data_IF_809638566664
#
_entry.id   IF_809638566664
#
_cell.length_a   1.000
_cell.length_b   1.000
_cell.length_c   1.000
_cell.angle_alpha   90.00
_cell.angle_beta   90.00
_cell.angle_gamma   90.00
#
_symmetry.space_group_name_H-M   'P 1'
#
loop_
_entity.id
_entity.type
_entity.pdbx_description
1 polymer ?
#
# COMPACT_ATOMS: atom_id res chain seq x y z
N UNK A 1 13.62 3.07 11.64
CA UNK A 1 13.35 2.09 10.96
C UNK A 1 12.05 0.82 11.80
N UNK A 2 10.83 1.30 11.66
CA UNK A 2 9.62 0.76 11.90
C UNK A 2 8.81 0.15 10.06
N UNK A 3 8.29 -1.19 10.07
CA UNK A 3 7.09 -1.43 9.31
C UNK A 3 6.12 -0.98 9.69
N UNK A 4 5.20 -0.59 9.22
CA UNK A 4 3.87 0.22 9.99
C UNK A 4 2.51 -0.89 9.38
N UNK A 5 2.35 -0.98 7.89
CA UNK A 5 1.76 -1.86 7.56
C UNK A 5 1.94 -2.79 6.06
N UNK A 6 1.51 -3.64 6.16
CA UNK A 6 1.42 -4.60 4.77
C UNK A 6 0.02 -4.97 4.49
N UNK A 7 -0.07 -4.27 2.97
CA UNK A 7 -1.56 -4.96 2.41
C UNK A 7 -1.80 -5.46 1.34
N UNK A 8 -2.39 -6.82 0.71
CA UNK A 8 -2.21 -7.00 -0.36
C UNK A 8 -4.18 -6.24 -1.42
N UNK A 9 -4.06 -6.19 -1.76
CA UNK A 9 -4.93 -5.31 -3.00
C UNK A 9 -5.16 -6.32 -4.20
N UNK A 10 -6.36 -6.75 -4.44
CA UNK A 10 -6.87 -7.17 -6.08
C UNK A 10 -7.37 -5.37 -6.69
N UNK A 11 -6.63 -5.35 -8.05
CA UNK A 11 -7.09 -4.77 -9.05
C UNK A 11 -7.39 -5.19 -9.94
N UNK A 12 -9.00 -4.25 -10.39
CA UNK A 12 -10.02 -4.60 -11.21
C UNK A 12 -9.32 -4.56 -11.96
N UNK A 13 -9.29 -4.96 -13.59
CA UNK A 13 -9.28 -4.60 -14.91
C UNK A 13 -10.61 -3.56 -15.42
N UNK A 14 -9.49 -2.06 -15.63
CA UNK A 14 -10.77 -1.09 -16.33
C UNK A 14 -10.70 -1.63 -17.54
N UNK A 15 -12.15 -2.22 -17.56
CA UNK A 15 -12.92 -2.35 -19.11
C UNK A 15 -13.24 -1.02 -19.50
N UNK A 16 -11.98 -0.86 -20.54
CA UNK A 16 -12.30 0.92 -20.86
C UNK A 16 -13.25 1.73 -20.86
N UNK A 17 -13.02 2.88 -20.64
CA UNK A 17 -13.57 3.81 -21.23
C UNK A 17 -12.51 5.10 -21.20
N UNK A 18 -12.98 5.43 -22.15
CA UNK A 18 -12.47 6.92 -22.99
C UNK A 18 -13.09 7.21 -23.01
N UNK A 19 -13.50 8.55 -21.97
CA UNK A 19 -14.28 9.35 -21.87
C UNK A 19 -14.20 10.16 -20.19
N UNK A 20 -13.13 11.38 -20.04
CA UNK A 20 -14.27 12.51 -19.52
C UNK A 20 -14.73 12.53 -18.22
N UNK A 21 -14.81 11.19 -17.50
CA UNK A 21 -15.44 11.04 -16.32
C UNK A 21 -14.67 9.69 -15.43
N UNK A 22 -13.49 9.76 -14.84
CA UNK A 22 -12.80 8.75 -14.19
C UNK A 22 -13.46 7.68 -13.29
N UNK A 23 -14.84 6.86 -13.74
CA UNK A 23 -14.62 6.26 -12.53
C UNK A 23 -14.28 4.77 -12.84
N UNK A 24 -12.63 4.65 -12.15
CA UNK A 24 -11.73 3.65 -12.24
C UNK A 24 -12.64 3.12 -11.34
N UNK A 25 -12.37 1.78 -11.34
CA UNK A 25 -13.28 0.81 -10.17
C UNK A 25 -12.02 0.63 -9.31
N UNK A 26 -12.36 0.82 -7.90
CA UNK A 26 -11.65 1.38 -6.64
C UNK A 26 -10.76 -0.49 -6.48
N UNK A 27 -9.74 -0.03 -5.88
CA UNK A 27 -8.73 -1.60 -5.77
C UNK A 27 -9.45 -2.12 -4.02
N UNK A 28 -9.76 -3.30 -4.56
CA UNK A 28 -10.38 -3.57 -3.14
C UNK A 28 -9.25 -4.60 -2.22
N UNK A 29 -8.84 -4.23 -0.92
CA UNK A 29 -7.90 -4.88 0.25
C UNK A 29 -8.70 -6.24 0.74
N UNK A 30 -7.66 -7.48 -0.07
CA UNK A 30 -8.29 -8.62 0.60
C UNK A 30 -7.55 -8.97 1.73
N UNK A 31 -6.19 -8.90 2.17
CA UNK A 31 -5.90 -8.83 3.59
C UNK A 31 -4.86 -7.58 3.92
N UNK A 32 -4.55 -7.20 5.09
CA UNK A 32 -3.68 -6.57 5.78
C UNK A 32 -3.43 -6.58 7.33
N UNK A 33 -2.39 -5.94 6.87
CA UNK A 33 -2.05 -5.92 8.76
C UNK A 33 -1.35 -4.54 9.27
N UNK A 34 -1.60 -3.81 10.09
CA UNK A 34 -0.50 -2.86 10.41
C UNK A 34 -0.11 -2.69 11.96
N UNK A 35 0.89 -2.68 12.49
CA UNK A 35 1.53 -1.66 13.31
C UNK A 35 1.28 -0.11 13.98
N UNK A 36 0.52 0.68 14.31
CA UNK A 36 0.17 1.75 14.61
C UNK A 36 0.94 2.25 16.18
N UNK A 37 1.62 0.90 16.86
CA UNK A 37 1.95 1.19 18.25
C UNK A 37 2.65 2.98 18.24
N UNK A 38 3.49 3.04 17.22
CA UNK A 38 4.12 4.25 17.54
C UNK A 38 3.45 5.05 17.74
N UNK A 39 2.38 5.86 17.05
CA UNK A 39 1.35 6.73 17.43
C UNK A 39 0.45 6.73 18.17
N UNK A 40 0.14 7.92 18.56
CA UNK A 40 -0.92 7.95 19.68
C UNK A 40 -2.35 7.55 19.87
N UNK A 41 -2.57 7.45 20.81
CA UNK A 41 -3.74 6.17 20.52
C UNK A 41 -5.14 6.36 19.80
N UNK A 42 -5.41 8.16 20.09
CA UNK A 42 -6.53 8.77 18.58
C UNK A 42 -5.71 8.90 17.76
N UNK A 43 -4.63 8.86 17.47
CA UNK A 43 -4.00 9.35 16.09
C UNK A 43 -4.08 7.94 14.79
N UNK A 44 -4.29 6.70 15.51
CA UNK A 44 -4.32 5.56 15.22
C UNK A 44 -4.84 5.46 14.03
N UNK A 45 -6.95 5.66 14.38
CA UNK A 45 -7.88 5.62 13.32
C UNK A 45 -7.33 6.45 12.24
N UNK A 46 -6.95 7.33 12.02
CA UNK A 46 -6.83 8.22 11.10
C UNK A 46 -5.60 7.96 10.28
N UNK A 47 -4.27 7.42 10.92
CA UNK A 47 -3.39 6.96 10.35
C UNK A 47 -3.72 5.70 9.30
N UNK A 48 -4.48 4.81 10.53
CA UNK A 48 -5.05 3.50 9.24
C UNK A 48 -5.65 3.58 8.08
N UNK A 49 -6.85 4.70 8.29
CA UNK A 49 -7.77 5.49 7.43
C UNK A 49 -6.75 5.65 5.85
N UNK A 50 -5.56 6.89 6.48
CA UNK A 50 -4.58 7.23 5.02
C UNK A 50 -3.85 5.93 4.85
N UNK A 51 -3.68 4.60 5.23
CA UNK A 51 -2.71 3.54 4.78
C UNK A 51 -3.73 2.94 3.95
N UNK A 52 -5.14 2.87 4.30
CA UNK A 52 -5.61 2.06 3.25
C UNK A 52 -5.58 2.86 1.75
N UNK A 53 -6.31 4.66 2.34
CA UNK A 53 -6.17 5.30 1.39
C UNK A 53 -4.98 4.81 0.17
N UNK A 54 -3.56 5.72 0.70
CA UNK A 54 -2.43 5.39 -0.07
C UNK A 54 -2.34 3.90 -0.49
N UNK A 55 -2.55 2.42 0.38
CA UNK A 55 -2.35 1.55 -0.72
C UNK A 55 -3.20 1.33 -1.93
N UNK A 56 -4.53 1.64 -2.17
CA UNK A 56 -5.03 1.96 -2.74
C UNK A 56 -5.08 2.64 -4.15
N UNK A 57 -4.35 3.79 -3.65
CA UNK A 57 -4.42 4.70 -4.72
C UNK A 57 -2.88 4.46 -5.36
N UNK A 58 -2.05 3.88 -4.61
CA UNK A 58 -0.52 3.51 -5.15
C UNK A 58 -0.99 2.11 -5.87
N UNK A 59 -1.72 1.26 -5.73
CA UNK A 59 -2.23 -0.26 -6.66
C UNK A 59 -2.84 0.29 -8.04
N UNK A 60 -3.99 1.21 -7.73
CA UNK A 60 -4.83 2.09 -9.19
C UNK A 60 -3.57 2.94 -10.20
N UNK A 61 -2.41 3.22 -9.31
CA UNK A 61 -1.78 4.06 -10.10
C UNK A 61 -0.32 3.23 -10.60
N UNK A 62 -0.23 2.34 -10.09
CA UNK A 62 0.86 1.08 -10.22
C UNK A 62 0.43 0.11 -11.48
N UNK A 63 1.21 0.04 -12.91
CA UNK A 63 0.76 -0.77 -13.71
C UNK A 63 1.21 -1.79 -13.66
N UNK A 64 0.28 -3.19 -14.16
CA UNK A 64 0.61 -4.57 -13.85
C UNK A 64 2.19 -4.89 -13.85
N UNK A 65 2.94 -5.60 -12.80
CA UNK A 65 4.27 -6.09 -13.23
C UNK A 65 5.34 -5.15 -12.64
N UNK A 66 5.42 -3.87 -12.52
CA UNK A 66 5.66 -3.03 -12.23
C UNK A 66 5.86 -3.18 -10.60
N UNK A 67 7.38 -2.30 -10.40
CA UNK A 67 7.97 -2.56 -8.53
C UNK A 67 8.47 -0.94 -8.53
N UNK A 68 7.48 -0.24 -7.31
CA UNK A 68 7.77 1.58 -7.09
C UNK A 68 8.05 1.57 -5.46
N UNK A 69 9.08 1.94 -5.75
CA UNK A 69 9.15 3.16 -4.36
C UNK A 69 8.64 4.46 -4.36
N UNK A 70 8.09 4.93 -3.28
CA UNK A 70 6.84 6.01 -3.39
C UNK A 70 7.65 6.53 -1.80
N UNK A 71 8.18 8.07 -2.21
CA UNK A 71 8.71 8.19 -0.90
C UNK A 71 7.07 9.65 -0.44
N UNK A 72 7.34 9.68 0.55
CA UNK A 72 6.58 10.63 1.11
C UNK A 72 6.84 11.37 2.98
N UNK A 73 7.35 12.39 2.83
CA UNK A 73 8.06 13.19 3.77
C UNK A 73 9.09 12.00 4.29
N UNK A 74 8.67 11.45 5.99
CA UNK A 74 9.69 10.40 6.81
C UNK A 74 9.19 9.12 6.62
N UNK A 75 8.02 9.02 5.44
CA UNK A 75 7.89 7.36 5.38
C UNK A 75 8.28 7.08 3.77
N UNK A 76 8.27 5.92 3.45
CA UNK A 76 8.31 5.51 1.92
C UNK A 76 7.10 4.19 2.34
N UNK A 77 6.59 4.36 0.90
CA UNK A 77 6.09 3.34 0.41
C UNK A 77 6.17 2.01 -0.63
N UNK A 78 6.36 1.14 -0.09
CA UNK A 78 6.97 0.14 -1.44
C UNK A 78 5.96 -0.81 -2.08
N UNK A 79 5.43 -0.60 -3.55
CA UNK A 79 4.14 -0.92 -4.67
C UNK A 79 5.28 -2.30 -5.08
N UNK A 80 4.33 -3.29 -5.08
CA UNK A 80 4.65 -4.64 -6.33
C UNK A 80 3.12 -4.85 -7.07
N UNK A 81 2.87 -4.79 -8.16
CA UNK A 81 1.82 -5.58 -8.41
C UNK A 81 2.19 -6.90 -9.75
N UNK A 82 1.26 -7.59 -9.40
CA UNK A 82 1.89 -9.16 -10.35
C UNK A 82 1.07 -8.43 -11.97
N UNK A 83 1.55 -9.20 -12.94
CA UNK A 83 0.89 -9.30 -13.89
C UNK A 83 -0.37 -10.25 -14.29
N UNK A 84 -0.03 -11.17 -13.68
CA UNK A 84 -1.40 -12.68 -14.18
C UNK A 84 -2.07 -12.99 -12.87
N UNK A 85 -2.18 -12.24 -11.84
CA UNK A 85 -2.94 -12.43 -11.03
C UNK A 85 -4.14 -11.22 -10.55
N UNK A 86 -3.27 -10.19 -11.20
CA UNK A 86 -3.48 -8.60 -10.56
C UNK A 86 -3.97 -8.28 -9.48
N UNK A 87 -2.91 -8.98 -8.54
CA UNK A 87 -2.51 -8.90 -6.73
C UNK A 87 -1.30 -7.32 -7.39
N UNK A 88 -1.74 -6.73 -6.30
CA UNK A 88 -0.88 -6.03 -5.85
C UNK A 88 -0.45 -5.87 -4.41
N UNK A 89 1.00 -5.88 -4.27
CA UNK A 89 1.09 -5.61 -2.66
C UNK A 89 1.30 -4.46 -2.34
N UNK A 90 1.74 -3.63 -0.85
CA UNK A 90 2.01 -2.39 -0.72
C UNK A 90 2.65 -2.40 1.30
N UNK A 91 3.08 -2.14 1.04
CA UNK A 91 4.23 -1.89 2.55
C UNK A 91 4.81 -0.44 2.66
N UNK A 92 4.22 -0.27 3.94
CA UNK A 92 4.27 1.43 4.66
C UNK A 92 5.69 1.61 5.74
N UNK A 93 6.40 2.00 5.65
CA UNK A 93 7.65 1.64 6.70
C UNK A 93 8.36 3.35 6.57
N UNK A 94 8.94 3.72 7.61
CA UNK A 94 9.37 4.40 8.01
C UNK A 94 10.69 4.75 6.55
N UNK A 95 10.97 6.08 6.20
CA UNK A 95 12.09 6.36 4.82
C UNK A 95 13.44 5.06 5.48
N UNK A 96 14.03 5.45 6.53
CA UNK A 96 15.51 4.23 6.98
C UNK A 96 15.15 3.00 6.72
N UNK A 97 13.85 2.07 6.36
CA UNK A 97 13.33 0.61 6.06
C UNK A 97 14.24 0.46 5.23
N UNK A 98 15.31 -0.40 4.85
CA UNK A 98 15.87 -1.06 3.70
C UNK A 98 14.60 -1.37 2.57
N UNK A 99 15.00 -0.99 1.16
CA UNK A 99 14.10 -0.79 -0.02
C UNK A 99 14.44 -3.12 -0.55
N UNK A 100 15.66 -3.08 -0.52
CA UNK A 100 15.93 -4.84 -0.46
C UNK A 100 14.98 -5.58 0.29
N UNK A 101 14.75 -5.23 1.20
CA UNK A 101 13.99 -6.30 2.32
C UNK A 101 12.39 -6.10 2.06
N UNK A 102 12.23 -5.18 2.01
CA UNK A 102 10.69 -4.58 2.02
C UNK A 102 10.28 -5.15 0.31
N UNK A 103 10.69 -5.42 -0.55
CA UNK A 103 10.64 -5.43 -1.87
C UNK A 103 10.88 -7.19 -1.86
N UNK A 104 11.86 -8.09 -0.97
CA UNK A 104 11.54 -9.11 -0.71
C UNK A 104 10.57 -9.41 0.12
N UNK A 105 10.00 -8.86 0.63
CA UNK A 105 9.10 -9.29 1.57
C UNK A 105 7.70 -8.85 0.98
N UNK A 106 7.59 -8.35 0.13
CA UNK A 106 6.37 -8.24 -0.81
C UNK A 106 6.37 -9.21 -1.69
N UNK A 107 7.32 -9.75 -2.62
CA UNK A 107 7.37 -10.88 -3.44
C UNK A 107 6.60 -12.20 -2.64
N UNK A 108 7.47 -12.34 -1.15
CA UNK A 108 7.06 -13.51 -0.58
C UNK A 108 5.55 -13.29 -0.05
N UNK A 109 5.15 -12.80 0.36
CA UNK A 109 3.53 -12.36 1.05
C UNK A 109 2.52 -12.37 -0.25
N UNK A 110 3.11 -11.98 -2.05
CA UNK A 110 2.24 -11.94 -2.50
C UNK A 110 2.17 -13.55 -3.44
N UNK A 111 3.05 -14.22 -3.04
CA UNK A 111 3.55 -15.69 -3.42
C UNK A 111 2.51 -16.56 -2.60
N UNK A 112 2.58 -16.59 -0.94
CA UNK A 112 1.85 -17.15 -0.52
C UNK A 112 0.75 -16.53 -0.33
N UNK A 113 0.18 -15.34 -0.75
CA UNK A 113 -1.17 -15.04 -0.95
C UNK A 113 -2.10 -15.91 -1.98
N UNK A 114 -1.12 -16.14 -3.44
CA UNK A 114 -1.53 -16.77 -4.33
C UNK A 114 -1.68 -17.96 -4.00
N UNK A 115 -0.91 -18.85 -3.43
CA UNK A 115 -0.71 -20.26 -3.23
C UNK A 115 -1.40 -20.55 -2.33
N UNK A 116 -2.51 -19.50 -1.68
CA UNK A 116 -3.45 -19.79 -0.62
C UNK A 116 -4.83 -19.62 -1.26
N UNK A 117 -4.64 -18.72 -2.04
CA UNK A 117 -6.11 -18.24 -2.82
C UNK A 117 -5.79 -17.94 -3.91
N UNK A 118 -5.46 -18.99 -4.80
CA UNK A 118 -5.35 -18.93 -5.92
C UNK A 118 -5.89 -17.95 -7.24
N UNK A 119 -6.25 -17.49 -8.50
CA UNK A 119 -6.60 -16.58 -8.71
C UNK A 119 -8.34 -16.66 -9.23
N UNK A 120 -8.94 -18.01 -9.30
CA UNK A 120 -10.18 -18.94 -9.56
C UNK A 120 -10.84 -18.83 -8.44
N UNK A 121 -10.43 -18.27 -6.87
CA UNK A 121 -11.10 -18.01 -6.03
C UNK A 121 -11.94 -16.52 -5.68
N UNK A 122 -11.12 -15.80 -5.71
CA UNK A 122 -11.53 -14.48 -5.81
C UNK A 122 -12.25 -14.11 -7.02
N UNK A 123 -11.93 -14.50 -7.81
CA UNK A 123 -12.87 -14.36 -9.38
C UNK A 123 -14.47 -15.33 -9.43
N UNK A 124 -14.48 -15.89 -9.37
CA UNK A 124 -15.34 -16.67 -9.06
C UNK A 124 -16.57 -16.84 -8.08
N UNK A 125 -16.42 -15.46 -7.13
CA UNK A 125 -16.94 -15.77 -6.02
C UNK A 125 -16.83 -14.02 -5.75
N UNK A 126 -17.83 -13.35 -6.43
CA UNK A 126 -18.24 -11.90 -6.45
C UNK A 126 -18.18 -11.18 -5.22
N UNK A 127 -18.55 -11.91 -4.18
CA UNK A 127 -19.01 -11.33 -3.33
C UNK A 127 -17.48 -11.10 -2.13
N UNK A 128 -16.55 -11.78 -2.52
CA UNK A 128 -15.48 -11.62 -1.93
C UNK A 128 -14.45 -9.92 -2.62
N UNK A 129 -15.13 -9.51 -3.68
CA UNK A 129 -14.93 -8.60 -4.30
C UNK A 129 -15.27 -7.51 -4.09
N UNK A 130 -16.47 -7.58 -3.25
CA UNK A 130 -17.56 -6.50 -2.72
C UNK A 130 -16.88 -6.01 -1.26
N UNK A 131 -16.24 -6.01 -0.36
CA UNK A 131 -15.97 -5.54 0.27
C UNK A 131 -14.19 -5.83 0.89
N UNK A 132 -13.61 -5.45 1.61
CA UNK A 132 -12.31 -4.97 1.80
C UNK A 132 -12.22 -6.79 3.37
N UNK A 133 -11.33 -6.73 3.27
CA UNK A 133 -10.66 -8.20 4.51
C UNK A 133 -11.01 -9.41 4.70
N UNK A 134 -11.43 -9.48 2.92
CA UNK A 134 -12.39 -11.08 2.64
C UNK A 134 -11.50 -12.15 2.72
N UNK A 135 -10.47 -12.25 2.35
CA UNK A 135 -9.42 -13.03 2.23
C UNK A 135 -8.01 -12.60 3.40
N UNK A 136 -8.26 -12.84 4.34
CA UNK A 136 -7.19 -12.85 5.62
C UNK A 136 -6.09 -14.02 4.99
N UNK A 137 -5.12 -12.97 5.54
CA UNK A 137 -3.80 -13.79 4.73
C UNK A 137 -3.11 -14.09 6.51
N UNK A 138 -3.56 -15.04 7.66
CA UNK A 138 -2.73 -14.76 9.02
C UNK A 138 -1.27 -14.36 8.73
N UNK A 139 -0.74 -14.78 8.52
CA UNK A 139 1.03 -15.14 8.02
C UNK A 139 1.58 -13.06 7.68
N UNK A 140 0.74 -12.82 7.95
CA UNK A 140 1.25 -11.39 6.96
C UNK A 140 0.91 -10.17 8.33
N UNK A 141 0.99 -10.75 9.83
CA UNK A 141 0.88 -10.12 11.11
C UNK A 141 2.45 -10.65 11.35
N UNK A 142 2.82 -12.41 11.54
CA UNK A 142 3.96 -12.61 12.21
C UNK A 142 5.09 -12.24 10.79
N UNK A 143 4.57 -11.85 9.95
CA UNK A 143 5.65 -11.19 8.73
C UNK A 143 5.82 -9.87 9.67
N UNK A 144 5.13 -9.16 10.07
CA UNK A 144 5.35 -7.82 9.91
C UNK A 144 5.91 -7.63 11.13
N UNK A 145 5.96 -8.38 12.33
CA UNK A 145 6.44 -8.71 13.33
C UNK A 145 7.82 -8.73 13.52
N UNK A 146 7.96 -10.13 12.72
CA UNK A 146 9.14 -10.88 12.20
C UNK A 146 10.36 -9.60 11.76
N UNK A 147 9.56 -9.05 10.51
CA UNK A 147 10.66 -8.28 10.03
C UNK A 147 11.04 -6.63 10.05
N UNK A 148 10.26 -6.61 11.20
CA UNK A 148 10.57 -5.69 12.07
C UNK A 148 12.41 -5.40 11.97
N UNK A 149 12.92 -6.28 12.41
CA UNK A 149 14.16 -6.63 12.32
C UNK A 149 14.52 -6.94 10.70
N UNK A 150 15.33 -5.69 10.18
CA UNK A 150 15.88 -6.13 8.55
C UNK A 150 16.42 -7.27 8.73
N UNK A 151 17.71 -7.65 9.63
CA UNK A 151 18.49 -8.75 9.64
C UNK A 151 17.68 -10.07 9.61
N UNK A 152 16.90 -10.06 10.22
CA UNK A 152 15.81 -11.35 9.57
C UNK A 152 15.70 -11.60 8.70
N UNK A 153 15.95 -10.91 7.43
CA UNK A 153 15.72 -11.22 6.13
C UNK A 153 16.37 -11.88 4.92
N UNK A 154 17.52 -12.50 6.02
CA UNK A 154 18.31 -13.58 5.06
C UNK A 154 17.92 -14.18 4.07
N UNK A 155 16.85 -14.91 4.98
CA UNK A 155 16.09 -16.32 4.01
C UNK A 155 15.37 -15.32 2.76
N UNK A 156 14.49 -14.28 2.81
CA UNK A 156 14.09 -13.13 1.96
C UNK A 156 15.03 -13.00 1.01
N UNK A 157 16.33 -12.67 1.21
CA UNK A 157 17.41 -12.19 0.08
C UNK A 157 18.01 -13.22 -0.80
N UNK A 158 18.01 -14.95 -0.07
CA UNK A 158 18.49 -15.91 -1.04
C UNK A 158 17.36 -16.08 -1.70
N UNK A 159 15.91 -16.11 -1.86
CA UNK A 159 15.06 -16.00 -2.40
C UNK A 159 14.86 -15.40 -3.49
N UNK A 160 15.39 -14.09 -3.45
CA UNK A 160 15.97 -12.97 -4.55
C UNK A 160 17.30 -13.25 -5.26
N UNK A 161 18.13 -14.26 -5.20
CA UNK A 161 19.47 -14.02 -5.62
C UNK A 161 18.92 -15.15 -7.06
N UNK A 162 17.95 -15.80 -7.23
CA UNK A 162 17.02 -16.66 -8.31
C UNK A 162 16.47 -15.29 -9.49
N UNK A 163 15.56 -14.67 -9.00
CA UNK A 163 14.78 -13.72 -10.13
C UNK A 163 15.01 -12.69 -10.35
N UNK A 164 16.26 -11.97 -10.19
CA UNK A 164 16.56 -10.54 -10.84
C UNK A 164 16.99 -10.70 -12.14
N UNK A 165 15.22 -10.84 -12.47
CA UNK A 165 15.50 -10.18 -13.83
C UNK A 165 15.15 -8.59 -13.50
N UNK A 166 16.30 -7.72 -13.60
CA UNK A 166 16.40 -6.24 -13.59
C UNK A 166 14.90 -5.50 -14.04
N UNK A 167 13.50 -5.55 -13.55
CA UNK A 167 13.29 -4.15 -13.66
C UNK A 167 13.27 -3.41 -12.61
N UNK A 168 13.85 -2.04 -13.40
CA UNK A 168 14.11 -1.29 -12.74
C UNK A 168 12.82 -1.04 -11.79
N UNK A 169 13.24 -0.53 -10.25
CA UNK A 169 12.96 -0.22 -9.80
C UNK A 169 12.57 1.44 -9.85
N UNK A 170 11.08 2.11 -10.02
CA UNK A 170 10.76 3.21 -10.25
C UNK A 170 11.01 4.10 -8.94
N UNK A 171 11.61 5.23 -8.75
CA UNK A 171 11.73 5.80 -7.06
C UNK A 171 10.98 7.09 -7.79
N UNK A 172 9.36 7.41 -7.30
CA UNK A 172 9.12 8.74 -6.88
C UNK A 172 8.72 9.13 -6.00
N UNK A 173 8.83 10.73 -5.59
CA UNK A 173 8.08 11.27 -4.75
C UNK A 173 6.56 11.41 -4.79
N UNK A 174 6.06 10.85 -4.04
CA UNK A 174 4.35 10.98 -3.81
C UNK A 174 3.36 11.99 -4.72
N UNK A 175 3.76 13.32 -4.34
CA UNK A 175 3.60 14.77 -5.32
C UNK A 175 4.15 13.97 -6.56
N UNK A 176 5.16 13.28 -7.00
CA UNK A 176 4.96 13.63 -8.61
C UNK A 176 4.48 12.66 -9.13
N UNK A 177 4.05 11.55 -8.66
CA UNK A 177 2.59 10.05 -9.03
C UNK A 177 1.27 11.17 -9.07
N UNK A 178 1.21 12.01 -8.05
CA UNK A 178 0.06 13.18 -8.71
C UNK A 178 0.35 13.94 -9.54
N UNK A 179 -0.77 14.54 -10.77
CA UNK A 179 0.02 15.20 -11.47
C UNK A 179 0.39 16.73 -10.98
N UNK A 180 -0.35 17.21 -9.43
CA UNK A 180 -0.01 18.32 -8.87
C UNK A 180 -0.98 18.14 -7.21
N UNK A 181 0.07 18.60 -6.74
CA UNK A 181 -0.18 18.72 -4.71
C UNK A 181 -1.97 18.86 -4.71
N UNK A 182 -2.74 19.53 -5.68
CA UNK A 182 -3.57 19.88 -5.66
C UNK A 182 -4.98 18.76 -6.00
N UNK A 183 -4.29 17.23 -6.61
CA UNK A 183 -4.84 16.55 -7.38
C UNK A 183 -5.21 15.39 -6.11
N UNK A 184 -4.00 15.24 -5.27
CA UNK A 184 -3.75 14.51 -4.17
C UNK A 184 -5.25 15.28 -2.67
N UNK A 185 -4.55 16.42 -2.90
CA UNK A 185 -6.09 17.37 -1.88
C UNK A 185 -7.59 16.40 -2.53
N UNK A 186 -7.75 16.69 -3.65
CA UNK A 186 -8.78 16.43 -4.47
C UNK A 186 -9.46 14.93 -4.41
N UNK A 187 -7.99 13.91 -4.24
CA UNK A 187 -8.53 12.75 -4.05
C UNK A 187 -8.62 12.72 -2.53
N UNK A 188 -8.23 13.03 -1.78
CA UNK A 188 -8.61 12.70 -0.35
C UNK A 188 -9.54 13.88 -0.03
N UNK A 189 -10.41 14.92 -0.75
CA UNK A 189 -11.22 15.39 -0.23
C UNK A 189 -12.63 14.52 -0.89
N UNK A 190 -12.35 13.53 -1.95
CA UNK A 190 -13.22 12.66 -2.29
C UNK A 190 -13.66 10.87 -1.81
N UNK A 191 -12.15 10.82 -0.76
CA UNK A 191 -11.81 9.79 -0.49
C UNK A 191 -12.76 9.28 0.51
N UNK A 192 -13.97 8.22 0.18
CA UNK A 192 -14.81 7.57 1.12
C UNK A 192 -13.78 6.41 2.02
N UNK A 193 -12.75 6.43 2.33
CA UNK A 193 -11.75 5.74 2.56
C UNK A 193 -11.85 6.57 4.28
N UNK A 194 -11.21 8.06 4.07
CA UNK A 194 -10.92 8.94 5.16
C UNK A 194 -12.31 9.29 5.85
N UNK A 195 -12.91 9.40 6.72
CA UNK A 195 -13.42 10.08 7.22
C UNK A 195 -13.75 11.34 7.66
N UNK A 196 -14.48 12.12 8.02
CA UNK A 196 -14.14 13.48 8.01
C UNK A 196 -13.19 14.18 9.00
N UNK A 197 -12.96 13.50 10.23
CA UNK A 197 -12.25 13.82 11.03
C UNK A 197 -10.37 13.64 10.22
N UNK A 198 -10.59 12.17 9.89
CA UNK A 198 -9.54 12.09 9.02
C UNK A 198 -8.56 12.63 7.99
N UNK A 199 -10.35 13.49 6.86
CA UNK A 199 -9.72 14.40 6.18
C UNK A 199 -8.87 15.61 6.59
N UNK A 200 -9.98 16.19 7.56
CA UNK A 200 -9.84 17.57 8.49
C UNK A 200 -8.07 17.23 8.87
N UNK A 201 -7.64 16.55 9.25
CA UNK A 201 -6.57 16.11 10.24
C UNK A 201 -5.46 16.32 8.91
N UNK A 202 -6.06 15.36 7.88
CA UNK A 202 -5.16 15.72 6.42
C UNK A 202 -4.87 17.27 6.16
N UNK A 203 -6.00 17.59 5.71
CA UNK A 203 -5.45 18.97 5.33
C UNK A 203 -5.29 19.84 5.86
N UNK A 204 -5.59 20.15 7.77
CA UNK A 204 -4.96 20.80 8.37
C UNK A 204 -3.28 20.55 8.94
N UNK A 205 -2.55 19.65 8.53
CA UNK A 205 -1.15 19.10 8.51
C UNK A 205 -0.16 19.37 7.26
N UNK A 206 -1.50 19.96 6.04
CA UNK A 206 -0.59 20.53 5.02
C UNK A 206 -1.04 21.79 4.68
N UNK A 207 -1.83 22.52 5.56
CA UNK A 207 -2.37 24.06 5.41
C UNK A 207 -0.86 24.21 6.25
N UNK A 208 -0.33 24.58 6.84
CA UNK A 208 0.53 24.73 7.71
C UNK A 208 2.03 24.64 7.26
N UNK A 209 2.26 25.77 6.06
CA UNK A 209 4.07 25.97 6.11
C UNK A 209 4.38 26.46 7.08
N UNK A 210 5.26 25.57 8.15
CA UNK A 210 5.97 25.67 9.07
C UNK A 210 5.33 25.51 10.56
N UNK A 211 6.11 24.22 11.22
CA UNK A 211 6.67 24.09 12.63
C UNK A 211 5.53 23.70 13.38
N UNK A 212 5.31 22.36 13.82
CA UNK A 212 4.99 22.13 15.30
C UNK A 212 3.87 22.32 15.71
N UNK A 213 2.87 21.93 15.96
CA UNK A 213 1.75 21.80 17.12
C UNK A 213 0.37 20.55 16.57
N UNK A 214 0.62 19.74 16.44
CA UNK A 214 -0.93 18.78 16.86
C UNK A 214 -0.31 17.57 17.63
N UNK A 215 0.34 17.34 18.76
CA UNK A 215 0.23 16.84 19.75
C UNK A 215 0.64 17.58 21.03
N UNK A 216 0.48 18.06 21.89
CA UNK A 216 0.47 17.79 23.40
C UNK A 216 -0.92 17.04 23.79
#
# INVERSE_FOLDING_TARGET
>A
MKLLAINVLYRPNDIGSSSGSSSTTKSIILSGYDDLSSFGFFQRSTVREYIVFISRVLSDKNPPGTRQQVIKDEYTCYVQTRIDSQLSAVIVCDAEYPSRVAFSLLYKVLTEFEKKYPKSVYLNSPSILQSDYQLQLETINDYLVKYQDPNQADELLKIKTDLEETKTIMNQVLEKMFEREDDLKNLVGMSEDLSMSSRAFYTAAQGENGGCCLLM
#
